data_IF_528725207528
#
_entry.id   IF_528725207528
#
_cell.length_a   1.000
_cell.length_b   1.000
_cell.length_c   1.000
_cell.angle_alpha   90.00
_cell.angle_beta   90.00
_cell.angle_gamma   90.00
#
_symmetry.space_group_name_H-M   'P 1'
#
loop_
_entity.id
_entity.type
_entity.pdbx_description
1 polymer ?
2 non-polymer ?
3 non-polymer ?
4 non-polymer ?
5 non-polymer ?
6 non-polymer ?
7 water ?
#
# COMPACT_ATOMS: atom_id res chain seq x y z
N UNK A 3 23.21 16.20 12.38
CA UNK A 3 23.62 15.99 11.00
C UNK A 3 24.11 14.56 10.80
N UNK A 4 23.98 13.75 11.85
CA UNK A 4 24.45 12.37 11.85
C UNK A 4 23.77 11.63 13.00
N UNK A 5 22.51 11.27 12.82
CA UNK A 5 21.64 10.85 13.92
C UNK A 5 21.77 9.34 14.20
N UNK A 6 21.67 8.99 15.47
CA UNK A 6 21.80 7.62 15.95
C UNK A 6 20.44 7.07 16.33
N UNK A 7 20.16 5.84 15.90
CA UNK A 7 18.98 5.09 16.35
C UNK A 7 19.46 3.83 17.04
N UNK A 8 18.86 3.52 18.19
CA UNK A 8 19.25 2.38 19.00
C UNK A 8 18.19 1.29 18.94
N UNK A 9 18.64 0.05 19.02
CA UNK A 9 17.75 -1.08 19.32
C UNK A 9 17.96 -1.44 20.78
N UNK A 10 16.91 -1.33 21.59
CA UNK A 10 16.99 -1.58 23.01
C UNK A 10 16.79 -3.05 23.38
N UNK A 11 16.56 -3.92 22.40
CA UNK A 11 16.56 -5.36 22.62
C UNK A 11 17.93 -5.97 22.37
N UNK A 12 18.72 -5.37 21.47
CA UNK A 12 20.02 -5.89 21.09
C UNK A 12 21.17 -4.93 21.35
N UNK A 13 20.91 -3.69 21.74
CA UNK A 13 21.93 -2.66 21.95
C UNK A 13 22.73 -2.38 20.67
N UNK A 14 22.08 -2.54 19.51
CA UNK A 14 22.67 -2.24 18.22
C UNK A 14 22.40 -0.78 17.89
N UNK A 15 23.42 -0.08 17.37
CA UNK A 15 23.30 1.32 17.02
C UNK A 15 23.53 1.48 15.53
N UNK A 16 22.60 2.14 14.85
CA UNK A 16 22.73 2.52 13.47
C UNK A 16 22.86 4.04 13.38
N UNK A 17 23.57 4.51 12.35
CA UNK A 17 23.84 5.92 12.16
C UNK A 17 23.17 6.39 10.88
N UNK A 18 22.25 7.35 11.01
CA UNK A 18 21.45 7.81 9.90
C UNK A 18 22.04 9.11 9.35
N UNK A 19 22.55 9.05 8.12
CA UNK A 19 22.91 10.23 7.35
C UNK A 19 22.02 10.43 6.14
N UNK A 20 21.18 9.44 5.81
CA UNK A 20 20.28 9.55 4.67
C UNK A 20 19.23 10.64 4.88
N UNK A 21 18.86 10.91 6.12
CA UNK A 21 17.86 11.94 6.38
C UNK A 21 18.31 13.32 5.92
N UNK A 22 19.61 13.50 5.65
CA UNK A 22 20.08 14.79 5.18
C UNK A 22 19.65 15.03 3.73
N UNK A 23 19.58 13.97 2.93
CA UNK A 23 19.05 14.11 1.59
C UNK A 23 17.54 14.39 1.59
N UNK A 24 16.89 14.33 2.75
CA UNK A 24 15.45 14.47 2.82
C UNK A 24 15.00 15.85 2.36
N UNK A 25 13.77 15.90 1.89
CA UNK A 25 13.24 17.09 1.22
C UNK A 25 11.90 17.49 1.83
N UNK A 26 10.88 16.65 1.64
CA UNK A 26 9.53 16.96 2.09
C UNK A 26 9.49 17.13 3.62
N UNK A 27 8.41 17.73 4.08
CA UNK A 27 8.20 17.98 5.50
C UNK A 27 7.33 16.89 6.12
N UNK A 28 7.36 16.81 7.45
CA UNK A 28 6.75 15.70 8.17
C UNK A 28 5.44 16.04 8.88
N UNK A 29 5.17 17.31 9.15
CA UNK A 29 4.05 17.70 9.98
C UNK A 29 4.44 17.97 11.41
N UNK A 30 5.57 17.44 11.86
CA UNK A 30 6.07 17.71 13.19
C UNK A 30 6.86 19.01 13.22
N UNK A 31 6.87 19.65 14.38
CA UNK A 31 7.67 20.84 14.59
C UNK A 31 8.57 20.62 15.80
N UNK A 32 9.38 21.63 16.13
CA UNK A 32 10.17 21.57 17.33
C UNK A 32 9.30 21.48 18.58
N UNK A 33 8.06 21.95 18.52
CA UNK A 33 7.18 22.01 19.68
C UNK A 33 6.00 21.03 19.58
N UNK A 34 5.86 20.27 18.49
CA UNK A 34 4.79 19.28 18.44
C UNK A 34 5.15 18.11 17.55
N UNK A 35 5.00 16.90 18.08
CA UNK A 35 5.17 15.69 17.30
C UNK A 35 3.80 15.18 16.87
N UNK A 36 3.62 15.05 15.56
CA UNK A 36 2.36 14.56 14.98
C UNK A 36 2.54 13.18 14.35
N UNK A 37 3.52 12.42 14.85
CA UNK A 37 3.83 11.10 14.35
C UNK A 37 2.74 10.05 14.50
N UNK A 38 1.55 10.46 14.94
CA UNK A 38 0.43 9.54 15.11
C UNK A 38 -0.84 10.09 14.47
N UNK A 39 -0.75 11.23 13.78
CA UNK A 39 -1.80 11.66 12.87
C UNK A 39 -1.80 10.72 11.67
N UNK A 40 -2.98 10.22 11.33
CA UNK A 40 -3.04 9.16 10.30
C UNK A 40 -2.75 9.70 8.91
N UNK A 41 -3.45 10.76 8.50
CA UNK A 41 -3.27 11.38 7.19
C UNK A 41 -2.78 12.80 7.37
N UNK A 42 -1.48 13.00 7.61
CA UNK A 42 -0.97 14.36 7.73
C UNK A 42 -1.11 15.10 6.40
N UNK A 43 -1.35 16.40 6.49
CA UNK A 43 -1.50 17.22 5.29
C UNK A 43 -0.27 17.14 4.39
N UNK A 44 0.87 16.70 4.94
CA UNK A 44 2.08 16.52 4.15
C UNK A 44 2.09 15.21 3.38
N UNK A 45 1.27 14.24 3.78
CA UNK A 45 1.21 12.95 3.12
C UNK A 45 0.13 12.89 2.04
N UNK A 46 -0.53 14.02 1.74
CA UNK A 46 -1.62 14.07 0.78
C UNK A 46 -1.27 15.04 -0.34
N UNK A 47 -1.87 14.81 -1.51
CA UNK A 47 -1.62 15.65 -2.69
C UNK A 47 -2.81 16.54 -3.03
N UNK A 52 -0.99 19.92 -6.61
CA UNK A 52 -1.09 20.34 -8.00
C UNK A 52 0.06 21.32 -8.30
N UNK A 53 1.00 20.87 -9.13
CA UNK A 53 2.26 21.57 -9.33
C UNK A 53 2.30 22.32 -10.65
N UNK A 54 3.23 23.27 -10.74
CA UNK A 54 3.45 24.10 -11.92
C UNK A 54 4.76 23.68 -12.60
N UNK A 55 5.13 24.43 -13.64
CA UNK A 55 6.29 24.10 -14.47
C UNK A 55 7.60 24.65 -13.91
N UNK A 56 7.53 25.72 -13.12
CA UNK A 56 8.73 26.30 -12.55
C UNK A 56 9.43 25.30 -11.63
N UNK A 57 8.72 24.82 -10.62
CA UNK A 57 9.31 23.89 -9.66
C UNK A 57 9.64 22.54 -10.28
N UNK A 58 9.35 22.31 -11.56
CA UNK A 58 9.43 20.98 -12.11
C UNK A 58 10.87 20.54 -12.32
N UNK A 59 11.76 21.44 -12.78
CA UNK A 59 13.10 20.99 -13.15
C UNK A 59 13.96 20.63 -11.94
N UNK A 60 14.02 21.43 -10.87
CA UNK A 60 14.73 20.94 -9.67
C UNK A 60 14.30 19.55 -9.26
N UNK A 61 13.01 19.26 -9.31
CA UNK A 61 12.52 17.92 -8.98
C UNK A 61 13.03 16.88 -9.98
N UNK A 62 13.03 17.23 -11.27
CA UNK A 62 13.56 16.32 -12.28
C UNK A 62 15.07 16.16 -12.14
N UNK A 63 15.79 17.28 -12.09
CA UNK A 63 17.24 17.27 -11.85
C UNK A 63 17.60 16.41 -10.65
N UNK A 64 16.93 16.64 -9.52
CA UNK A 64 17.21 15.86 -8.32
C UNK A 64 17.01 14.37 -8.58
N UNK A 65 15.94 14.02 -9.30
CA UNK A 65 15.65 12.60 -9.54
C UNK A 65 16.70 11.98 -10.46
N UNK A 66 17.03 12.68 -11.57
CA UNK A 66 18.03 12.17 -12.49
C UNK A 66 19.39 12.06 -11.81
N UNK A 67 19.72 13.00 -10.92
CA UNK A 67 21.02 12.97 -10.27
C UNK A 67 21.21 11.72 -9.44
N UNK A 68 20.14 11.28 -8.75
CA UNK A 68 20.24 10.05 -7.98
C UNK A 68 20.09 8.81 -8.86
N UNK A 69 19.36 8.92 -9.98
CA UNK A 69 19.24 7.78 -10.88
C UNK A 69 20.56 7.45 -11.55
N UNK A 70 21.26 8.46 -12.07
CA UNK A 70 22.54 8.19 -12.71
C UNK A 70 23.61 7.86 -11.68
N UNK A 71 23.47 8.38 -10.47
CA UNK A 71 24.37 7.99 -9.40
C UNK A 71 24.22 6.51 -9.06
N UNK A 72 23.02 5.95 -9.28
CA UNK A 72 22.75 4.57 -8.94
C UNK A 72 23.10 3.57 -10.05
N UNK A 73 23.24 4.01 -11.29
CA UNK A 73 23.79 3.16 -12.34
C UNK A 73 25.28 3.38 -12.51
N UNK A 74 25.94 3.91 -11.48
CA UNK A 74 27.39 4.14 -11.43
C UNK A 74 27.87 5.15 -12.47
N UNK A 75 26.98 5.97 -13.04
CA UNK A 75 27.34 6.94 -14.07
C UNK A 75 26.79 8.33 -13.73
N UNK A 76 27.15 8.83 -12.54
CA UNK A 76 26.74 10.16 -12.12
C UNK A 76 27.64 11.22 -12.74
N UNK A 77 27.06 12.36 -13.07
CA UNK A 77 27.80 13.47 -13.61
C UNK A 77 28.48 13.24 -14.95
N UNK A 78 28.18 12.12 -15.60
CA UNK A 78 28.79 11.80 -16.88
C UNK A 78 28.10 12.60 -17.99
N UNK A 79 28.42 12.27 -19.24
CA UNK A 79 27.79 12.95 -20.37
C UNK A 79 26.39 12.42 -20.64
N UNK A 80 26.20 11.11 -20.55
CA UNK A 80 24.85 10.55 -20.69
C UNK A 80 23.91 11.13 -19.66
N UNK A 81 24.43 11.44 -18.46
CA UNK A 81 23.65 12.17 -17.46
C UNK A 81 23.41 13.60 -17.88
N UNK A 82 24.48 14.35 -18.13
CA UNK A 82 24.34 15.78 -18.43
C UNK A 82 23.52 16.00 -19.71
N UNK A 83 23.52 15.04 -20.63
CA UNK A 83 22.67 15.16 -21.80
C UNK A 83 21.19 15.00 -21.44
N UNK A 84 20.88 13.99 -20.60
CA UNK A 84 19.49 13.77 -20.19
C UNK A 84 19.00 14.89 -19.29
N UNK A 85 19.89 15.48 -18.50
CA UNK A 85 19.57 16.69 -17.76
C UNK A 85 19.07 17.78 -18.69
N UNK A 86 19.84 18.08 -19.74
CA UNK A 86 19.45 19.09 -20.72
C UNK A 86 18.23 18.65 -21.51
N UNK A 87 18.18 17.38 -21.91
CA UNK A 87 17.05 16.88 -22.67
C UNK A 87 15.73 17.11 -21.94
N UNK A 88 15.68 16.75 -20.65
CA UNK A 88 14.47 16.96 -19.87
C UNK A 88 14.26 18.44 -19.60
N UNK A 89 15.33 19.18 -19.38
CA UNK A 89 15.24 20.64 -19.28
C UNK A 89 14.52 21.22 -20.50
N UNK A 90 15.03 20.92 -21.69
CA UNK A 90 14.43 21.42 -22.92
C UNK A 90 12.96 21.02 -23.04
N UNK A 91 12.65 19.75 -22.74
CA UNK A 91 11.26 19.28 -22.87
C UNK A 91 10.35 19.92 -21.83
N UNK A 92 10.88 20.31 -20.67
CA UNK A 92 10.05 21.01 -19.69
C UNK A 92 9.80 22.44 -20.13
N UNK A 93 10.78 23.08 -20.76
CA UNK A 93 10.54 24.38 -21.38
C UNK A 93 9.42 24.29 -22.41
N UNK A 94 9.50 23.30 -23.30
CA UNK A 94 8.59 23.23 -24.42
C UNK A 94 7.19 22.82 -23.99
N UNK A 95 7.08 21.75 -23.19
CA UNK A 95 5.78 21.17 -22.87
C UNK A 95 5.33 21.42 -21.44
N UNK A 96 6.13 22.12 -20.63
CA UNK A 96 5.81 22.34 -19.21
C UNK A 96 5.54 21.04 -18.47
N UNK A 97 6.17 19.96 -18.93
CA UNK A 97 6.16 18.63 -18.30
C UNK A 97 7.21 17.81 -19.03
N UNK A 98 7.28 16.51 -18.72
CA UNK A 98 8.19 15.64 -19.45
C UNK A 98 7.76 14.19 -19.23
N UNK A 99 8.58 13.29 -19.75
CA UNK A 99 8.26 11.86 -19.75
C UNK A 99 9.48 11.08 -19.28
N UNK A 100 9.25 10.11 -18.41
CA UNK A 100 10.32 9.28 -17.90
C UNK A 100 10.68 8.20 -18.92
N UNK A 101 11.97 7.89 -18.99
CA UNK A 101 12.39 6.67 -19.69
C UNK A 101 11.85 5.46 -18.95
N UNK A 102 11.73 4.33 -19.66
CA UNK A 102 11.27 3.11 -19.00
C UNK A 102 12.12 2.81 -17.76
N UNK A 103 13.45 2.92 -17.88
CA UNK A 103 14.33 2.60 -16.76
C UNK A 103 14.18 3.62 -15.64
N UNK A 104 13.94 4.88 -15.98
CA UNK A 104 13.69 5.89 -14.96
C UNK A 104 12.36 5.64 -14.25
N UNK A 105 11.37 5.12 -14.97
CA UNK A 105 10.10 4.77 -14.35
C UNK A 105 10.25 3.58 -13.41
N UNK A 106 11.02 2.57 -13.80
CA UNK A 106 11.22 1.41 -12.94
C UNK A 106 11.98 1.81 -11.68
N UNK A 107 13.03 2.61 -11.85
CA UNK A 107 13.78 3.15 -10.72
C UNK A 107 12.87 3.95 -9.79
N UNK A 108 12.12 4.91 -10.35
CA UNK A 108 11.27 5.74 -9.49
C UNK A 108 10.27 4.93 -8.70
N UNK A 109 9.64 3.95 -9.34
CA UNK A 109 8.66 3.11 -8.66
C UNK A 109 9.30 2.34 -7.52
N UNK A 110 10.41 1.66 -7.78
CA UNK A 110 11.04 0.84 -6.75
C UNK A 110 11.45 1.68 -5.56
N UNK A 111 11.88 2.92 -5.81
CA UNK A 111 12.37 3.77 -4.72
C UNK A 111 11.26 4.48 -3.99
N UNK A 112 10.14 4.77 -4.67
CA UNK A 112 8.92 5.13 -3.96
C UNK A 112 8.55 4.07 -2.93
N UNK A 113 8.53 2.80 -3.34
CA UNK A 113 8.34 1.73 -2.37
C UNK A 113 9.48 1.71 -1.35
N UNK A 114 10.72 1.83 -1.83
CA UNK A 114 11.87 1.80 -0.92
C UNK A 114 11.76 2.86 0.17
N UNK A 115 11.19 4.02 -0.17
CA UNK A 115 11.10 5.15 0.74
C UNK A 115 9.84 5.14 1.60
N UNK A 116 8.91 4.21 1.33
CA UNK A 116 7.62 4.13 2.02
C UNK A 116 7.89 3.81 3.49
N UNK A 117 7.89 4.82 4.35
CA UNK A 117 8.37 4.59 5.71
C UNK A 117 7.38 3.81 6.57
N UNK A 118 6.09 3.77 6.20
CA UNK A 118 5.12 2.98 6.94
C UNK A 118 5.02 1.54 6.44
N UNK A 119 5.83 1.13 5.45
CA UNK A 119 5.74 -0.22 4.89
C UNK A 119 6.78 -1.13 5.54
N UNK A 120 6.30 -2.17 6.23
CA UNK A 120 7.21 -3.15 6.84
C UNK A 120 7.79 -4.13 5.84
N UNK A 121 7.21 -4.25 4.63
CA UNK A 121 7.59 -5.21 3.63
C UNK A 121 8.81 -4.87 2.81
N UNK A 122 9.47 -3.75 3.09
CA UNK A 122 10.36 -3.15 2.09
C UNK A 122 11.61 -3.97 1.81
N UNK A 123 11.80 -5.12 2.42
CA UNK A 123 13.06 -5.84 2.20
C UNK A 123 13.12 -6.33 0.77
N UNK A 124 11.98 -6.35 0.09
CA UNK A 124 11.80 -6.83 -1.27
C UNK A 124 11.71 -5.71 -2.30
N UNK A 125 12.02 -4.48 -1.91
CA UNK A 125 11.70 -3.32 -2.75
C UNK A 125 12.33 -3.42 -4.14
N UNK A 126 13.52 -4.00 -4.24
CA UNK A 126 14.17 -4.12 -5.54
C UNK A 126 13.56 -5.21 -6.41
N UNK A 127 12.80 -6.14 -5.83
CA UNK A 127 12.12 -7.18 -6.60
C UNK A 127 10.67 -6.77 -6.81
N UNK A 128 10.51 -5.68 -7.56
CA UNK A 128 9.21 -5.13 -7.91
C UNK A 128 9.07 -5.17 -9.43
N UNK A 129 7.96 -5.69 -9.91
CA UNK A 129 7.69 -5.76 -11.35
C UNK A 129 6.92 -4.51 -11.74
N UNK A 130 7.45 -3.73 -12.67
CA UNK A 130 6.85 -2.47 -13.05
C UNK A 130 6.18 -2.66 -14.40
N UNK A 131 4.87 -2.47 -14.44
CA UNK A 131 4.10 -2.52 -15.68
C UNK A 131 3.84 -1.10 -16.15
N UNK A 132 4.36 -0.77 -17.32
CA UNK A 132 4.21 0.56 -17.89
C UNK A 132 2.89 0.58 -18.65
N UNK A 133 1.90 1.23 -18.07
CA UNK A 133 0.60 1.43 -18.69
C UNK A 133 0.42 2.87 -19.15
N UNK A 134 1.53 3.57 -19.40
CA UNK A 134 1.42 4.98 -19.79
C UNK A 134 0.91 5.17 -21.22
N UNK A 135 0.70 4.10 -22.02
CA UNK A 135 0.04 4.23 -23.32
C UNK A 135 -1.47 4.01 -23.22
N UNK A 136 -1.99 3.83 -22.02
CA UNK A 136 -3.41 3.57 -21.84
C UNK A 136 -4.21 4.85 -22.07
N UNK A 137 -5.42 4.69 -22.62
CA UNK A 137 -6.28 5.84 -22.93
C UNK A 137 -7.74 5.67 -22.52
N UNK A 138 -8.18 4.48 -22.11
CA UNK A 138 -9.59 4.22 -21.87
C UNK A 138 -9.75 3.37 -20.62
N UNK A 139 -10.97 3.36 -20.08
CA UNK A 139 -11.24 2.54 -18.90
C UNK A 139 -11.10 1.06 -19.22
N UNK A 140 -11.53 0.63 -20.40
CA UNK A 140 -11.30 -0.74 -20.81
C UNK A 140 -9.81 -1.05 -20.88
N UNK A 141 -9.01 -0.10 -21.36
CA UNK A 141 -7.56 -0.31 -21.37
C UNK A 141 -7.02 -0.50 -19.97
N UNK A 142 -7.46 0.35 -19.04
CA UNK A 142 -7.11 0.20 -17.63
C UNK A 142 -7.55 -1.16 -17.10
N UNK A 143 -8.82 -1.51 -17.32
CA UNK A 143 -9.31 -2.82 -16.90
C UNK A 143 -8.41 -3.92 -17.39
N UNK A 144 -8.04 -3.86 -18.67
CA UNK A 144 -7.18 -4.89 -19.24
C UNK A 144 -5.81 -4.89 -18.57
N UNK A 145 -5.25 -3.71 -18.32
CA UNK A 145 -3.94 -3.66 -17.68
C UNK A 145 -4.03 -4.17 -16.24
N UNK A 146 -5.16 -3.92 -15.58
CA UNK A 146 -5.31 -4.34 -14.19
C UNK A 146 -5.53 -5.84 -14.08
N UNK A 147 -6.29 -6.42 -15.03
CA UNK A 147 -6.46 -7.87 -15.02
C UNK A 147 -5.11 -8.56 -15.20
N UNK A 148 -4.29 -8.03 -16.10
CA UNK A 148 -2.96 -8.63 -16.32
C UNK A 148 -2.10 -8.49 -15.06
N UNK A 149 -2.14 -7.31 -14.44
CA UNK A 149 -1.47 -7.11 -13.15
C UNK A 149 -1.92 -8.17 -12.15
N UNK A 150 -3.23 -8.28 -11.94
CA UNK A 150 -3.75 -9.28 -10.99
C UNK A 150 -3.25 -10.67 -11.34
N UNK A 151 -3.38 -11.06 -12.62
CA UNK A 151 -2.95 -12.40 -12.99
C UNK A 151 -1.46 -12.59 -12.69
N UNK A 152 -0.63 -11.67 -13.16
CA UNK A 152 0.81 -11.78 -12.91
C UNK A 152 1.13 -11.78 -11.41
N UNK A 153 0.65 -10.77 -10.68
CA UNK A 153 1.05 -10.67 -9.27
C UNK A 153 0.57 -11.89 -8.48
N UNK A 154 -0.55 -12.48 -8.88
CA UNK A 154 -1.05 -13.63 -8.14
C UNK A 154 -0.22 -14.87 -8.41
N UNK A 155 0.10 -15.13 -9.68
CA UNK A 155 1.02 -16.23 -10.00
C UNK A 155 0.60 -17.51 -9.25
N UNK A 156 -0.71 -17.77 -9.28
CA UNK A 156 -1.31 -18.98 -8.76
C UNK A 156 -0.92 -19.23 -7.30
N UNK A 157 -0.95 -18.17 -6.49
CA UNK A 157 -0.59 -18.24 -5.11
C UNK A 157 0.86 -17.96 -4.82
N UNK A 158 1.75 -18.10 -5.79
CA UNK A 158 3.16 -17.74 -5.60
C UNK A 158 3.31 -16.25 -5.90
N UNK A 159 2.80 -15.44 -4.96
CA UNK A 159 2.62 -14.01 -5.20
C UNK A 159 3.94 -13.32 -5.54
N UNK A 160 3.83 -12.32 -6.42
CA UNK A 160 4.97 -11.52 -6.85
C UNK A 160 4.59 -10.05 -6.72
N UNK A 161 5.57 -9.24 -6.34
CA UNK A 161 5.34 -7.81 -6.24
C UNK A 161 5.24 -7.19 -7.63
N UNK A 162 4.29 -6.27 -7.79
CA UNK A 162 4.07 -5.60 -9.06
C UNK A 162 3.44 -4.23 -8.84
N UNK A 163 3.67 -3.33 -9.79
CA UNK A 163 2.97 -2.06 -9.86
C UNK A 163 2.61 -1.79 -11.33
N UNK A 164 1.43 -1.21 -11.54
CA UNK A 164 1.03 -0.80 -12.88
C UNK A 164 0.81 0.71 -12.85
N UNK A 165 1.48 1.41 -13.77
CA UNK A 165 1.59 2.86 -13.73
C UNK A 165 0.86 3.44 -14.95
N UNK A 166 -0.30 4.04 -14.70
CA UNK A 166 -1.11 4.70 -15.70
C UNK A 166 -0.57 6.10 -15.99
N UNK A 167 -1.07 6.78 -17.02
CA UNK A 167 -0.45 8.05 -17.43
C UNK A 167 -0.40 9.10 -16.32
N UNK A 168 0.67 9.89 -16.33
CA UNK A 168 0.83 10.92 -15.34
C UNK A 168 -0.22 12.02 -15.51
N UNK A 169 -0.58 12.63 -14.39
CA UNK A 169 -1.40 13.83 -14.40
C UNK A 169 -0.75 14.88 -15.30
N UNK A 170 -1.59 15.68 -15.95
CA UNK A 170 -1.08 16.80 -16.73
C UNK A 170 -1.75 18.08 -16.27
N UNK A 171 -2.94 18.37 -16.81
CA UNK A 171 -3.71 19.52 -16.36
C UNK A 171 -4.24 19.30 -14.95
N UNK A 172 -4.78 18.12 -14.68
CA UNK A 172 -5.52 17.86 -13.46
C UNK A 172 -6.92 17.32 -13.73
N UNK A 173 -7.64 17.95 -14.65
CA UNK A 173 -8.98 17.47 -14.99
C UNK A 173 -8.95 16.26 -15.93
N UNK A 174 -7.83 16.04 -16.61
CA UNK A 174 -7.55 14.78 -17.26
C UNK A 174 -6.68 13.97 -16.32
N UNK A 175 -7.22 12.87 -15.83
CA UNK A 175 -6.67 12.22 -14.65
C UNK A 175 -7.13 10.78 -14.65
N UNK A 176 -6.18 9.85 -14.68
CA UNK A 176 -6.50 8.44 -14.51
C UNK A 176 -6.61 8.14 -13.03
N UNK A 177 -7.70 7.49 -12.65
CA UNK A 177 -7.91 7.13 -11.24
C UNK A 177 -8.58 5.77 -11.17
N UNK A 178 -8.07 4.91 -10.30
CA UNK A 178 -8.84 3.75 -9.84
C UNK A 178 -9.62 4.19 -8.61
N UNK A 179 -10.95 4.17 -8.70
CA UNK A 179 -11.76 4.62 -7.59
C UNK A 179 -11.79 3.63 -6.43
N UNK A 180 -11.54 2.35 -6.70
CA UNK A 180 -11.38 1.37 -5.63
C UNK A 180 -10.17 1.72 -4.79
N UNK A 181 -10.29 1.53 -3.47
CA UNK A 181 -9.10 1.73 -2.63
C UNK A 181 -8.14 0.57 -2.78
N UNK A 182 -8.66 -0.64 -3.07
CA UNK A 182 -7.86 -1.80 -3.43
C UNK A 182 -8.53 -2.49 -4.60
N UNK A 183 -7.72 -3.11 -5.45
CA UNK A 183 -8.25 -3.81 -6.62
C UNK A 183 -9.26 -4.88 -6.22
N UNK A 184 -8.99 -5.58 -5.13
CA UNK A 184 -9.84 -6.64 -4.61
C UNK A 184 -10.26 -6.25 -3.20
N UNK A 185 -11.53 -5.85 -3.04
CA UNK A 185 -12.12 -5.60 -1.74
C UNK A 185 -13.52 -6.21 -1.71
N UNK A 186 -13.95 -6.59 -0.52
CA UNK A 186 -15.29 -7.10 -0.31
C UNK A 186 -16.27 -5.93 -0.09
N UNK A 187 -17.52 -6.15 -0.51
CA UNK A 187 -18.53 -5.11 -0.46
C UNK A 187 -19.11 -4.96 0.94
N UNK A 188 -19.59 -3.75 1.23
CA UNK A 188 -20.26 -3.47 2.48
C UNK A 188 -21.67 -2.95 2.27
N UNK A 189 -22.65 -3.59 2.89
CA UNK A 189 -24.05 -3.22 2.76
C UNK A 189 -24.64 -2.93 4.13
N UNK A 190 -25.21 -1.74 4.29
CA UNK A 190 -26.01 -1.44 5.45
C UNK A 190 -27.31 -2.22 5.40
N UNK A 191 -27.76 -2.70 6.56
CA UNK A 191 -28.92 -3.58 6.66
C UNK A 191 -30.16 -2.79 7.09
N UNK A 192 -31.35 -3.42 7.19
CA UNK A 192 -32.50 -2.67 7.74
C UNK A 192 -32.26 -2.10 9.13
N UNK A 193 -31.80 -2.93 10.08
CA UNK A 193 -31.59 -2.46 11.44
C UNK A 193 -30.43 -1.48 11.57
N UNK A 194 -29.64 -1.29 10.51
CA UNK A 194 -28.49 -0.40 10.53
C UNK A 194 -27.16 -1.14 10.53
N UNK A 195 -27.13 -2.37 11.05
CA UNK A 195 -25.92 -3.17 11.07
C UNK A 195 -25.42 -3.39 9.65
N UNK A 196 -24.24 -3.99 9.54
CA UNK A 196 -23.52 -4.05 8.27
C UNK A 196 -23.22 -5.49 7.89
N UNK A 197 -23.58 -5.85 6.66
CA UNK A 197 -23.15 -7.11 6.04
C UNK A 197 -21.93 -6.84 5.19
N UNK A 198 -20.96 -7.76 5.24
CA UNK A 198 -19.73 -7.57 4.49
C UNK A 198 -18.75 -6.68 5.22
N UNK A 199 -17.97 -5.93 4.45
CA UNK A 199 -16.92 -5.08 5.00
C UNK A 199 -17.46 -3.69 5.24
N UNK A 200 -17.65 -3.26 6.50
CA UNK A 200 -18.19 -1.92 6.75
C UNK A 200 -17.31 -0.79 6.22
N UNK A 201 -16.01 -1.04 6.00
CA UNK A 201 -15.14 -0.02 5.43
C UNK A 201 -15.62 0.46 4.07
N UNK A 202 -16.23 -0.43 3.28
CA UNK A 202 -16.52 -0.15 1.88
C UNK A 202 -17.97 0.23 1.64
N UNK A 203 -18.76 0.44 2.71
CA UNK A 203 -20.18 0.73 2.54
C UNK A 203 -20.38 1.93 1.63
N UNK A 204 -19.55 2.96 1.80
CA UNK A 204 -19.66 4.14 0.95
C UNK A 204 -19.31 3.82 -0.50
N UNK A 205 -18.21 3.09 -0.71
CA UNK A 205 -17.83 2.73 -2.09
C UNK A 205 -18.81 1.74 -2.71
N UNK A 206 -19.29 0.78 -1.91
CA UNK A 206 -20.24 -0.21 -2.42
C UNK A 206 -21.49 0.46 -2.96
N UNK A 207 -21.96 1.52 -2.30
CA UNK A 207 -23.15 2.22 -2.78
C UNK A 207 -22.85 3.11 -3.99
N UNK A 208 -21.61 3.57 -4.12
CA UNK A 208 -21.24 4.31 -5.33
C UNK A 208 -21.32 3.39 -6.54
N UNK A 209 -20.85 2.14 -6.40
CA UNK A 209 -20.94 1.18 -7.49
C UNK A 209 -22.38 0.88 -7.84
N UNK A 210 -23.26 0.79 -6.84
CA UNK A 210 -24.68 0.62 -7.14
C UNK A 210 -25.26 1.89 -7.77
N UNK A 211 -24.72 3.05 -7.40
CA UNK A 211 -25.16 4.31 -8.01
C UNK A 211 -24.81 4.35 -9.49
N UNK A 212 -23.80 3.62 -9.92
CA UNK A 212 -23.38 3.58 -11.32
C UNK A 212 -23.80 2.31 -12.03
N UNK A 213 -24.53 1.41 -11.36
CA UNK A 213 -25.14 0.29 -12.06
C UNK A 213 -24.87 -1.10 -11.51
N UNK A 214 -24.06 -1.22 -10.46
CA UNK A 214 -23.68 -2.54 -9.97
C UNK A 214 -24.87 -3.26 -9.39
N UNK A 215 -25.13 -4.47 -9.90
CA UNK A 215 -26.12 -5.37 -9.33
C UNK A 215 -25.44 -6.14 -8.20
N UNK A 216 -25.76 -5.79 -6.97
CA UNK A 216 -25.05 -6.34 -5.82
C UNK A 216 -25.63 -7.69 -5.43
N UNK A 217 -24.81 -8.74 -5.30
CA UNK A 217 -25.30 -10.01 -4.76
C UNK A 217 -25.57 -9.95 -3.26
N UNK A 218 -25.52 -8.73 -2.69
CA UNK A 218 -25.81 -8.41 -1.29
C UNK A 218 -25.55 -9.56 -0.34
N UNK A 219 -24.31 -10.05 -0.32
CA UNK A 219 -23.87 -11.00 0.68
C UNK A 219 -22.66 -10.49 1.42
N UNK A 220 -21.88 -11.39 2.01
CA UNK A 220 -20.67 -11.03 2.73
C UNK A 220 -19.54 -10.70 1.77
N UNK A 221 -18.74 -11.72 1.45
CA UNK A 221 -17.50 -11.56 0.70
C UNK A 221 -17.81 -11.50 -0.81
N UNK A 222 -18.47 -10.41 -1.19
CA UNK A 222 -18.76 -10.12 -2.59
C UNK A 222 -17.65 -9.23 -3.12
N UNK A 223 -16.82 -9.78 -4.02
CA UNK A 223 -15.72 -9.02 -4.58
C UNK A 223 -16.30 -7.84 -5.34
N UNK A 224 -15.84 -6.63 -5.01
CA UNK A 224 -16.38 -5.45 -5.65
C UNK A 224 -15.94 -5.37 -7.10
N UNK A 225 -16.67 -4.62 -7.92
CA UNK A 225 -16.20 -4.37 -9.29
C UNK A 225 -15.20 -3.23 -9.26
N UNK A 226 -14.37 -3.18 -10.29
CA UNK A 226 -13.47 -2.05 -10.46
C UNK A 226 -14.24 -0.84 -11.00
N UNK A 227 -13.91 0.34 -10.47
CA UNK A 227 -14.43 1.60 -10.98
C UNK A 227 -13.25 2.39 -11.52
N UNK A 228 -13.18 2.55 -12.83
CA UNK A 228 -11.98 3.01 -13.52
C UNK A 228 -12.27 4.33 -14.24
N UNK A 229 -11.56 5.38 -13.86
CA UNK A 229 -11.63 6.67 -14.50
C UNK A 229 -10.44 6.83 -15.44
N UNK A 230 -10.71 7.11 -16.71
CA UNK A 230 -9.68 7.24 -17.73
C UNK A 230 -9.67 8.67 -18.24
N UNK A 231 -8.51 9.32 -18.17
CA UNK A 231 -8.28 10.65 -18.74
C UNK A 231 -9.37 11.64 -18.32
N UNK A 232 -9.76 11.57 -17.05
CA UNK A 232 -10.75 12.49 -16.50
C UNK A 232 -12.19 12.18 -16.85
N UNK A 233 -12.46 11.16 -17.66
CA UNK A 233 -13.84 10.81 -17.99
C UNK A 233 -14.53 10.17 -16.78
N UNK A 234 -15.87 10.14 -16.84
CA UNK A 234 -16.62 9.48 -15.80
C UNK A 234 -16.19 8.01 -15.70
N UNK A 235 -16.07 7.46 -14.50
CA UNK A 235 -15.53 6.10 -14.35
C UNK A 235 -16.58 5.05 -14.67
N UNK A 236 -16.09 3.84 -14.95
CA UNK A 236 -16.88 2.78 -15.56
C UNK A 236 -16.67 1.47 -14.82
N UNK A 237 -17.69 0.62 -14.83
CA UNK A 237 -17.72 -0.57 -13.98
C UNK A 237 -17.22 -1.80 -14.74
N UNK A 238 -16.32 -2.56 -14.10
CA UNK A 238 -15.76 -3.77 -14.67
C UNK A 238 -15.57 -4.81 -13.58
N UNK A 239 -16.04 -6.03 -13.84
CA UNK A 239 -15.88 -7.14 -12.92
C UNK A 239 -14.59 -7.88 -13.25
N UNK A 240 -13.68 -7.94 -12.28
CA UNK A 240 -12.50 -8.80 -12.42
C UNK A 240 -12.97 -10.23 -12.63
N UNK A 241 -12.52 -10.93 -13.67
CA UNK A 241 -12.93 -12.33 -13.85
C UNK A 241 -12.65 -13.13 -12.61
N UNK A 242 -13.66 -13.77 -12.03
CA UNK A 242 -13.49 -14.51 -10.77
C UNK A 242 -12.29 -15.45 -10.75
N UNK A 243 -12.01 -16.14 -11.87
CA UNK A 243 -10.83 -17.00 -11.94
C UNK A 243 -9.54 -16.23 -11.66
N UNK A 244 -9.56 -14.91 -11.79
CA UNK A 244 -8.38 -14.12 -11.46
C UNK A 244 -8.33 -13.67 -10.01
N UNK A 245 -9.43 -13.78 -9.27
CA UNK A 245 -9.50 -13.33 -7.87
C UNK A 245 -9.29 -14.57 -7.00
N UNK A 246 -8.07 -14.72 -6.51
CA UNK A 246 -7.68 -15.88 -5.72
C UNK A 246 -8.06 -15.62 -4.27
N UNK A 247 -8.75 -16.59 -3.67
CA UNK A 247 -9.28 -16.47 -2.33
C UNK A 247 -8.86 -17.67 -1.49
N UNK A 248 -8.68 -17.42 -0.19
CA UNK A 248 -8.33 -18.43 0.80
C UNK A 248 -9.50 -18.60 1.77
N UNK A 249 -10.19 -19.73 1.80
CA UNK A 249 -11.10 -20.00 2.91
C UNK A 249 -10.32 -20.26 4.18
N UNK A 250 -10.85 -19.79 5.30
CA UNK A 250 -10.12 -19.69 6.55
C UNK A 250 -10.57 -20.80 7.49
N UNK A 251 -9.67 -21.74 7.77
CA UNK A 251 -9.88 -22.80 8.73
C UNK A 251 -8.78 -22.74 9.78
N UNK A 252 -8.99 -23.47 10.85
CA UNK A 252 -8.03 -23.56 11.92
C UNK A 252 -7.43 -24.97 11.97
N UNK A 253 -6.18 -25.12 12.40
CA UNK A 253 -5.57 -26.45 12.53
C UNK A 253 -5.88 -27.18 13.83
N UNK A 254 -6.71 -26.61 14.71
CA UNK A 254 -7.23 -27.34 15.86
C UNK A 254 -8.75 -27.35 15.82
N UNK A 255 -9.35 -26.16 15.75
CA UNK A 255 -10.78 -25.97 15.94
C UNK A 255 -11.50 -26.24 14.63
N UNK A 256 -12.25 -27.34 14.56
CA UNK A 256 -12.98 -27.67 13.34
C UNK A 256 -14.24 -26.85 13.17
N UNK A 257 -14.76 -26.24 14.23
CA UNK A 257 -15.85 -25.29 14.07
C UNK A 257 -15.41 -24.02 13.36
N UNK A 258 -14.10 -23.82 13.18
CA UNK A 258 -13.63 -22.59 12.57
C UNK A 258 -14.03 -22.50 11.10
N UNK A 259 -14.19 -23.64 10.42
CA UNK A 259 -14.71 -23.60 9.06
C UNK A 259 -16.14 -23.08 9.04
N UNK A 260 -16.95 -23.49 10.02
CA UNK A 260 -18.33 -23.05 10.11
C UNK A 260 -18.43 -21.53 10.21
N UNK A 261 -17.40 -20.87 10.75
CA UNK A 261 -17.34 -19.42 10.70
C UNK A 261 -17.44 -18.91 9.26
N UNK A 262 -17.06 -19.74 8.29
CA UNK A 262 -17.27 -19.42 6.89
C UNK A 262 -16.49 -18.23 6.38
N UNK A 263 -15.39 -17.89 7.05
CA UNK A 263 -14.61 -16.74 6.63
C UNK A 263 -13.67 -17.09 5.49
N UNK A 264 -13.34 -16.09 4.69
CA UNK A 264 -12.37 -16.24 3.62
C UNK A 264 -11.80 -14.86 3.31
N UNK A 265 -10.64 -14.85 2.65
CA UNK A 265 -10.04 -13.59 2.28
C UNK A 265 -9.35 -13.77 0.93
N UNK A 266 -9.11 -12.65 0.26
CA UNK A 266 -8.43 -12.65 -1.02
C UNK A 266 -6.92 -12.68 -0.81
N UNK A 267 -6.23 -13.37 -1.72
CA UNK A 267 -4.81 -13.55 -1.55
C UNK A 267 -4.00 -12.29 -1.78
N UNK A 268 -4.50 -11.38 -2.64
CA UNK A 268 -3.69 -10.32 -3.21
C UNK A 268 -4.02 -8.98 -2.57
N UNK A 269 -3.12 -8.40 -1.76
CA UNK A 269 -3.29 -7.01 -1.33
C UNK A 269 -2.75 -6.09 -2.42
N UNK A 270 -3.61 -5.21 -2.92
CA UNK A 270 -3.33 -4.49 -4.16
C UNK A 270 -3.92 -3.09 -4.00
N UNK A 271 -3.09 -2.17 -3.53
CA UNK A 271 -3.56 -0.84 -3.17
C UNK A 271 -3.62 0.03 -4.42
N UNK A 272 -4.77 0.69 -4.63
CA UNK A 272 -5.02 1.34 -5.91
C UNK A 272 -5.32 2.83 -5.86
N UNK A 273 -5.41 3.45 -4.68
CA UNK A 273 -5.86 4.83 -4.56
C UNK A 273 -4.74 5.81 -4.33
N UNK A 274 -3.49 5.36 -4.35
CA UNK A 274 -2.34 6.17 -3.96
C UNK A 274 -1.83 6.97 -5.14
N UNK A 275 -0.96 7.93 -4.85
CA UNK A 275 -0.33 8.73 -5.88
C UNK A 275 1.17 8.49 -5.84
N UNK A 276 1.73 8.13 -6.99
CA UNK A 276 3.16 7.92 -7.14
C UNK A 276 3.79 9.20 -7.68
N UNK A 277 4.74 9.75 -6.94
CA UNK A 277 5.49 10.94 -7.34
C UNK A 277 6.89 10.53 -7.74
N UNK A 278 7.30 10.90 -8.95
CA UNK A 278 8.63 10.59 -9.48
C UNK A 278 9.11 11.83 -10.20
N UNK A 279 10.26 12.36 -9.78
CA UNK A 279 10.84 13.52 -10.46
C UNK A 279 9.86 14.66 -10.64
N UNK A 280 8.99 14.89 -9.66
CA UNK A 280 7.99 15.93 -9.77
C UNK A 280 6.77 15.58 -10.58
N UNK A 281 6.73 14.39 -11.18
CA UNK A 281 5.58 13.96 -11.95
C UNK A 281 4.63 13.19 -11.05
N UNK A 282 3.33 13.42 -11.24
CA UNK A 282 2.29 12.81 -10.43
C UNK A 282 1.56 11.75 -11.24
N UNK A 283 1.62 10.50 -10.77
CA UNK A 283 0.89 9.38 -11.34
C UNK A 283 -0.27 9.07 -10.41
N UNK A 284 -1.48 9.49 -10.80
CA UNK A 284 -2.64 9.39 -9.93
C UNK A 284 -3.28 8.02 -9.91
N UNK A 285 -2.94 7.15 -10.86
CA UNK A 285 -3.37 5.76 -10.80
C UNK A 285 -2.15 4.90 -10.96
N UNK A 286 -1.83 4.13 -9.93
CA UNK A 286 -0.62 3.34 -9.88
C UNK A 286 -0.79 2.10 -9.02
N UNK A 287 -1.82 1.28 -9.20
CA UNK A 287 -2.09 0.18 -8.25
C UNK A 287 -0.88 -0.72 -8.11
N UNK A 288 -0.58 -1.09 -6.87
CA UNK A 288 0.57 -1.91 -6.56
C UNK A 288 0.14 -3.00 -5.58
N UNK A 289 0.84 -4.13 -5.64
CA UNK A 289 0.44 -5.27 -4.84
C UNK A 289 1.67 -6.03 -4.36
N UNK A 290 1.50 -6.74 -3.25
CA UNK A 290 2.52 -7.64 -2.79
C UNK A 290 1.90 -8.92 -2.27
N UNK A 291 2.19 -9.25 -1.01
CA UNK A 291 1.49 -10.33 -0.33
C UNK A 291 1.16 -9.86 1.06
N UNK A 292 0.26 -10.58 1.72
CA UNK A 292 -0.26 -10.12 3.01
C UNK A 292 0.66 -10.52 4.16
N UNK A 293 0.81 -9.61 5.11
CA UNK A 293 1.18 -10.01 6.45
C UNK A 293 -0.06 -10.50 7.17
N UNK A 294 0.11 -11.58 7.94
CA UNK A 294 -1.03 -12.22 8.60
C UNK A 294 -1.95 -11.22 9.29
N UNK A 295 -1.35 -10.25 9.98
CA UNK A 295 -2.12 -9.44 10.92
C UNK A 295 -3.07 -8.48 10.21
N UNK A 296 -2.75 -8.09 8.97
CA UNK A 296 -3.60 -7.13 8.27
C UNK A 296 -5.00 -7.71 8.08
N UNK A 297 -5.09 -9.03 7.93
CA UNK A 297 -6.38 -9.71 7.77
C UNK A 297 -6.93 -10.12 9.13
N UNK A 298 -6.15 -10.93 9.85
CA UNK A 298 -6.64 -11.51 11.10
C UNK A 298 -6.81 -10.53 12.25
N UNK A 299 -6.08 -9.42 12.24
CA UNK A 299 -6.22 -8.43 13.32
C UNK A 299 -7.09 -7.28 12.85
N UNK A 300 -6.61 -6.56 11.84
CA UNK A 300 -7.30 -5.34 11.41
C UNK A 300 -8.60 -5.66 10.64
N UNK A 301 -8.51 -6.44 9.54
CA UNK A 301 -9.71 -6.76 8.76
C UNK A 301 -10.73 -7.53 9.60
N UNK A 302 -10.29 -8.55 10.33
CA UNK A 302 -11.27 -9.40 11.00
C UNK A 302 -11.73 -8.85 12.35
N UNK A 303 -10.92 -8.02 13.02
CA UNK A 303 -11.19 -7.72 14.42
C UNK A 303 -11.37 -6.25 14.77
N UNK A 304 -11.03 -5.31 13.87
CA UNK A 304 -11.41 -3.92 14.10
C UNK A 304 -12.92 -3.83 14.34
N UNK A 305 -13.31 -2.99 15.31
CA UNK A 305 -14.72 -2.77 15.58
C UNK A 305 -15.45 -2.23 14.35
N UNK A 306 -14.73 -1.50 13.49
CA UNK A 306 -15.30 -0.86 12.31
C UNK A 306 -15.16 -1.72 11.06
N UNK A 307 -14.64 -2.95 11.20
CA UNK A 307 -14.50 -3.90 10.11
C UNK A 307 -15.42 -5.09 10.33
N UNK A 308 -14.93 -6.32 10.10
CA UNK A 308 -15.81 -7.47 10.20
C UNK A 308 -16.19 -7.78 11.65
N UNK A 309 -15.30 -7.47 12.58
CA UNK A 309 -15.63 -7.46 14.01
C UNK A 309 -16.15 -8.82 14.45
N UNK A 310 -15.28 -9.82 14.34
CA UNK A 310 -15.66 -11.21 14.58
C UNK A 310 -15.28 -11.70 15.96
N UNK A 311 -14.54 -10.91 16.76
CA UNK A 311 -14.05 -11.38 18.06
C UNK A 311 -15.19 -11.90 18.93
N UNK A 312 -16.36 -11.29 18.84
CA UNK A 312 -17.57 -11.81 19.48
C UNK A 312 -17.78 -13.29 19.16
N UNK A 313 -17.97 -13.59 17.88
CA UNK A 313 -18.37 -14.95 17.49
C UNK A 313 -17.25 -15.95 17.72
N UNK A 314 -16.00 -15.54 17.53
CA UNK A 314 -14.90 -16.48 17.76
C UNK A 314 -14.77 -16.82 19.25
N UNK A 315 -14.89 -15.82 20.13
CA UNK A 315 -14.78 -16.09 21.57
C UNK A 315 -15.95 -16.93 22.04
N UNK A 316 -17.16 -16.66 21.52
CA UNK A 316 -18.32 -17.48 21.84
C UNK A 316 -18.05 -18.95 21.55
N UNK A 317 -17.63 -19.26 20.32
CA UNK A 317 -17.38 -20.64 19.93
C UNK A 317 -16.16 -21.22 20.63
N UNK A 318 -15.24 -20.38 21.11
CA UNK A 318 -14.14 -20.89 21.92
C UNK A 318 -14.55 -21.16 23.35
N UNK A 319 -15.77 -20.79 23.74
CA UNK A 319 -16.27 -20.89 25.11
C UNK A 319 -15.37 -20.10 26.06
N UNK A 320 -15.44 -18.78 25.91
CA UNK A 320 -14.56 -17.86 26.63
C UNK A 320 -15.34 -17.06 27.67
N UNK A 321 -14.68 -16.80 28.80
CA UNK A 321 -15.21 -15.89 29.80
C UNK A 321 -15.35 -14.51 29.19
N UNK A 322 -16.55 -14.13 28.76
CA UNK A 322 -16.75 -12.88 28.04
C UNK A 322 -17.39 -11.79 28.89
N UNK A 323 -17.74 -12.08 30.14
CA UNK A 323 -18.28 -11.03 31.00
C UNK A 323 -17.19 -10.06 31.44
N UNK A 324 -16.08 -10.59 31.93
CA UNK A 324 -14.98 -9.76 32.41
C UNK A 324 -14.12 -9.32 31.23
N UNK A 325 -13.86 -8.01 31.15
CA UNK A 325 -12.86 -7.50 30.23
C UNK A 325 -11.50 -8.13 30.49
N UNK A 326 -11.15 -8.33 31.77
CA UNK A 326 -9.83 -8.77 32.22
C UNK A 326 -9.59 -10.27 32.04
N UNK A 327 -10.59 -11.05 31.62
CA UNK A 327 -10.29 -12.41 31.21
C UNK A 327 -9.54 -12.47 29.88
N UNK A 328 -9.30 -11.32 29.24
CA UNK A 328 -8.53 -11.24 27.98
C UNK A 328 -9.10 -12.15 26.89
N UNK A 329 -10.41 -12.41 26.95
CA UNK A 329 -11.04 -13.20 25.88
C UNK A 329 -10.82 -12.56 24.52
N UNK A 330 -10.76 -11.23 24.46
CA UNK A 330 -10.51 -10.56 23.18
C UNK A 330 -9.14 -10.93 22.64
N UNK A 331 -8.11 -10.85 23.48
CA UNK A 331 -6.76 -11.22 23.04
C UNK A 331 -6.69 -12.69 22.69
N UNK A 332 -7.30 -13.54 23.52
CA UNK A 332 -7.22 -14.98 23.30
C UNK A 332 -7.83 -15.38 21.96
N UNK A 333 -8.96 -14.77 21.59
CA UNK A 333 -9.59 -15.07 20.32
C UNK A 333 -8.82 -14.45 19.15
N UNK A 334 -8.12 -13.35 19.40
CA UNK A 334 -7.38 -12.68 18.34
C UNK A 334 -6.21 -13.54 17.86
N UNK A 335 -5.52 -14.20 18.80
CA UNK A 335 -4.38 -15.05 18.43
C UNK A 335 -4.85 -16.23 17.59
N UNK A 336 -5.91 -16.92 18.03
CA UNK A 336 -6.43 -18.05 17.26
C UNK A 336 -6.81 -17.64 15.85
N UNK A 337 -7.46 -16.48 15.70
CA UNK A 337 -7.84 -15.99 14.39
C UNK A 337 -6.62 -15.79 13.50
N UNK A 338 -5.52 -15.31 14.07
CA UNK A 338 -4.33 -15.11 13.26
C UNK A 338 -3.59 -16.42 12.99
N UNK A 339 -3.66 -17.40 13.90
CA UNK A 339 -3.12 -18.72 13.59
C UNK A 339 -3.86 -19.34 12.42
N UNK A 340 -5.16 -19.03 12.29
CA UNK A 340 -6.01 -19.59 11.25
C UNK A 340 -5.76 -18.94 9.90
N UNK A 341 -5.51 -17.62 9.87
CA UNK A 341 -5.25 -16.97 8.61
C UNK A 341 -3.95 -17.49 8.01
N UNK A 342 -2.89 -17.48 8.82
CA UNK A 342 -1.60 -18.05 8.43
C UNK A 342 -1.73 -19.49 7.96
N UNK A 343 -2.26 -20.37 8.82
CA UNK A 343 -2.40 -21.77 8.46
C UNK A 343 -3.22 -21.94 7.19
N UNK A 344 -4.29 -21.17 7.04
CA UNK A 344 -5.13 -21.28 5.84
C UNK A 344 -4.34 -20.88 4.60
N UNK A 345 -3.61 -19.76 4.65
CA UNK A 345 -2.90 -19.30 3.46
C UNK A 345 -1.78 -20.25 3.08
N UNK A 346 -0.99 -20.69 4.06
CA UNK A 346 0.12 -21.61 3.81
C UNK A 346 -0.37 -22.99 3.36
N UNK A 347 -1.53 -23.44 3.85
CA UNK A 347 -2.04 -24.74 3.41
C UNK A 347 -2.49 -24.69 1.95
N UNK A 348 -2.72 -23.51 1.40
CA UNK A 348 -3.11 -23.32 0.01
C UNK A 348 -1.98 -22.79 -0.88
N UNK A 349 -0.75 -22.75 -0.37
CA UNK A 349 0.41 -22.26 -1.13
C UNK A 349 0.20 -20.83 -1.65
N UNK A 350 -0.60 -20.05 -0.93
CA UNK A 350 -0.71 -18.60 -1.16
C UNK A 350 0.32 -17.91 -0.28
N UNK A 351 1.18 -17.10 -0.89
CA UNK A 351 2.22 -16.40 -0.12
C UNK A 351 1.58 -15.60 1.00
N UNK A 352 2.06 -15.82 2.23
CA UNK A 352 1.70 -14.99 3.37
C UNK A 352 2.88 -14.97 4.33
N UNK A 353 3.01 -13.87 5.08
CA UNK A 353 4.09 -13.73 6.05
C UNK A 353 3.48 -13.42 7.41
N UNK A 354 4.03 -14.02 8.46
CA UNK A 354 3.57 -13.73 9.80
C UNK A 354 4.29 -12.50 10.33
N UNK A 355 3.70 -11.87 11.35
CA UNK A 355 4.28 -10.60 11.81
C UNK A 355 5.65 -10.79 12.43
N UNK A 356 5.99 -11.99 12.90
CA UNK A 356 7.33 -12.23 13.45
C UNK A 356 8.37 -12.31 12.34
N UNK A 357 8.07 -13.07 11.29
CA UNK A 357 9.02 -13.15 10.18
C UNK A 357 9.15 -11.80 9.49
N UNK A 358 8.02 -11.10 9.28
CA UNK A 358 8.07 -9.86 8.51
C UNK A 358 8.80 -8.76 9.30
N UNK A 359 8.59 -8.71 10.60
CA UNK A 359 9.26 -7.68 11.38
C UNK A 359 10.73 -8.00 11.56
N UNK A 360 11.10 -9.28 11.62
CA UNK A 360 12.53 -9.61 11.66
C UNK A 360 13.20 -9.23 10.35
N UNK A 361 12.51 -9.47 9.22
CA UNK A 361 13.07 -9.08 7.93
C UNK A 361 13.26 -7.57 7.84
N UNK A 362 12.33 -6.80 8.44
CA UNK A 362 12.46 -5.36 8.38
C UNK A 362 13.68 -4.86 9.13
N UNK A 363 14.00 -5.48 10.27
CA UNK A 363 15.22 -5.13 11.00
C UNK A 363 16.43 -5.44 10.14
N UNK A 364 16.47 -6.65 9.59
CA UNK A 364 17.50 -7.01 8.60
C UNK A 364 17.54 -6.01 7.46
N UNK A 365 16.36 -5.58 6.99
CA UNK A 365 16.32 -4.58 5.92
C UNK A 365 16.92 -3.26 6.39
N UNK A 366 16.59 -2.83 7.60
CA UNK A 366 17.12 -1.58 8.12
C UNK A 366 18.64 -1.61 8.19
N UNK A 367 19.22 -2.72 8.66
CA UNK A 367 20.67 -2.86 8.67
C UNK A 367 21.26 -2.67 7.28
N UNK A 368 20.59 -3.21 6.25
CA UNK A 368 21.07 -3.02 4.90
C UNK A 368 20.99 -1.55 4.48
N UNK A 369 19.87 -0.89 4.78
CA UNK A 369 19.67 0.47 4.31
C UNK A 369 20.56 1.46 5.05
N UNK A 370 20.91 1.17 6.31
CA UNK A 370 21.83 2.07 7.00
C UNK A 370 23.26 1.92 6.49
N UNK A 371 23.65 0.69 6.12
CA UNK A 371 25.02 0.47 5.66
C UNK A 371 25.20 0.96 4.23
N UNK A 372 24.44 0.42 3.29
CA UNK A 372 24.63 0.74 1.88
C UNK A 372 23.85 1.95 1.41
N UNK A 373 23.13 2.64 2.30
CA UNK A 373 22.38 3.83 1.91
C UNK A 373 22.47 4.97 2.90
N UNK A 374 22.88 4.74 4.14
CA UNK A 374 23.00 5.79 5.14
C UNK A 374 21.80 5.95 6.03
N UNK A 375 20.79 5.10 5.90
CA UNK A 375 19.60 5.21 6.72
C UNK A 375 18.44 4.49 6.08
N UNK A 376 17.31 4.49 6.79
CA UNK A 376 16.05 3.90 6.34
C UNK A 376 14.91 4.63 7.03
N UNK A 377 14.15 5.46 6.32
CA UNK A 377 13.02 6.14 6.97
C UNK A 377 11.96 5.13 7.38
N UNK A 378 11.53 5.22 8.62
CA UNK A 378 10.59 4.22 9.11
C UNK A 378 9.63 4.85 10.11
N UNK A 379 8.35 4.46 10.00
CA UNK A 379 7.29 4.99 10.84
C UNK A 379 6.97 3.92 11.89
N UNK A 380 7.49 4.13 13.10
CA UNK A 380 7.28 3.14 14.17
C UNK A 380 5.80 2.90 14.41
N UNK A 381 5.00 3.96 14.38
CA UNK A 381 3.56 3.84 14.63
C UNK A 381 2.94 2.79 13.73
N UNK A 382 3.42 2.70 12.47
CA UNK A 382 2.90 1.77 11.47
C UNK A 382 3.73 0.50 11.31
N UNK A 383 5.03 0.53 11.62
CA UNK A 383 5.87 -0.64 11.43
C UNK A 383 5.62 -1.71 12.50
N UNK A 384 5.25 -1.31 13.70
CA UNK A 384 4.97 -2.30 14.75
C UNK A 384 3.64 -2.98 14.45
N UNK A 385 3.57 -4.30 14.50
CA UNK A 385 2.32 -4.99 14.14
C UNK A 385 1.24 -4.71 15.16
N UNK A 386 -0.03 -4.83 14.74
CA UNK A 386 -1.17 -4.47 15.59
C UNK A 386 -1.50 -5.47 16.69
N UNK A 387 -0.67 -6.50 16.91
CA UNK A 387 -0.81 -7.42 18.04
C UNK A 387 0.59 -7.84 18.45
N UNK A 388 0.74 -8.23 19.72
CA UNK A 388 1.99 -8.78 20.24
C UNK A 388 3.20 -7.91 19.89
N UNK A 389 2.99 -6.59 19.90
CA UNK A 389 4.00 -5.70 19.35
C UNK A 389 5.37 -5.86 19.97
N UNK A 390 5.43 -5.98 21.30
CA UNK A 390 6.76 -5.96 21.93
C UNK A 390 7.45 -7.31 21.91
N UNK A 391 6.78 -8.39 21.52
CA UNK A 391 7.50 -9.64 21.30
C UNK A 391 8.01 -9.70 19.86
N UNK A 392 7.95 -8.57 19.15
CA UNK A 392 8.57 -8.47 17.84
C UNK A 392 9.72 -7.46 17.85
N UNK A 393 10.78 -7.70 17.07
CA UNK A 393 11.98 -6.84 17.18
C UNK A 393 11.74 -5.39 16.81
N UNK A 394 10.72 -5.07 16.00
CA UNK A 394 10.53 -3.67 15.61
C UNK A 394 10.07 -2.82 16.79
N UNK A 395 9.43 -3.41 17.80
CA UNK A 395 8.98 -2.65 18.96
C UNK A 395 10.14 -1.93 19.61
N UNK A 396 11.29 -2.60 19.65
CA UNK A 396 12.43 -2.17 20.43
C UNK A 396 13.45 -1.42 19.59
N UNK A 397 13.12 -1.15 18.33
CA UNK A 397 13.99 -0.45 17.41
C UNK A 397 13.51 0.98 17.27
N UNK A 398 14.34 1.93 17.71
CA UNK A 398 14.12 3.33 17.35
C UNK A 398 14.20 3.50 15.84
N UNK A 399 13.30 4.31 15.28
CA UNK A 399 13.22 4.53 13.84
C UNK A 399 13.06 6.01 13.54
N UNK A 400 13.89 6.53 12.64
CA UNK A 400 13.78 7.91 12.19
C UNK A 400 12.81 7.99 11.02
N UNK A 401 11.71 8.73 11.18
CA UNK A 401 10.77 8.95 10.08
C UNK A 401 11.12 10.25 9.36
N UNK A 402 11.32 10.15 8.06
CA UNK A 402 11.50 11.34 7.24
C UNK A 402 11.05 10.99 5.82
N UNK A 403 10.74 12.03 5.06
CA UNK A 403 10.01 11.88 3.81
C UNK A 403 10.97 12.08 2.65
N UNK A 404 11.33 10.99 1.98
CA UNK A 404 12.16 11.03 0.79
C UNK A 404 11.30 10.94 -0.47
N UNK A 405 11.94 11.15 -1.61
CA UNK A 405 11.27 11.02 -2.90
C UNK A 405 12.20 10.28 -3.84
N UNK A 406 11.66 9.52 -4.83
CA UNK A 406 10.27 9.21 -5.20
C UNK A 406 9.45 8.59 -4.07
N UNK A 407 8.13 8.76 -4.09
CA UNK A 407 7.29 8.41 -2.95
C UNK A 407 5.87 8.13 -3.40
N UNK A 408 5.16 7.32 -2.61
CA UNK A 408 3.71 7.20 -2.71
C UNK A 408 3.08 8.18 -1.73
N UNK A 409 2.08 8.92 -2.20
CA UNK A 409 1.37 9.88 -1.38
C UNK A 409 -0.11 9.55 -1.40
N UNK A 410 -0.82 10.03 -0.39
CA UNK A 410 -2.26 9.93 -0.42
C UNK A 410 -2.84 10.98 -1.36
N UNK A 411 -4.11 10.82 -1.69
CA UNK A 411 -4.81 11.81 -2.49
C UNK A 411 -6.28 11.72 -2.13
N UNK A 412 -7.04 12.79 -2.33
CA UNK A 412 -8.47 12.74 -2.04
C UNK A 412 -9.17 11.73 -2.93
N UNK A 413 -10.28 11.19 -2.42
CA UNK A 413 -11.07 10.27 -3.20
C UNK A 413 -11.62 10.96 -4.44
N UNK A 414 -11.66 10.29 -5.59
CA UNK A 414 -12.08 10.97 -6.82
C UNK A 414 -13.51 11.47 -6.78
N UNK A 415 -14.37 10.87 -5.97
CA UNK A 415 -15.78 11.26 -5.99
C UNK A 415 -16.07 12.52 -5.19
N UNK A 416 -15.04 13.15 -4.63
CA UNK A 416 -15.18 14.44 -3.98
C UNK A 416 -14.59 15.57 -4.80
N UNK A 417 -13.81 15.24 -5.83
CA UNK A 417 -13.12 16.21 -6.67
C UNK A 417 -13.52 16.13 -8.14
N UNK A 418 -13.94 14.95 -8.62
CA UNK A 418 -14.29 14.76 -10.02
C UNK A 418 -15.49 15.62 -10.41
N UNK A 419 -15.25 16.63 -11.25
CA UNK A 419 -16.32 17.38 -11.89
C UNK A 419 -17.11 16.41 -12.76
N UNK A 420 -18.26 15.96 -12.23
CA UNK A 420 -18.97 14.84 -12.82
C UNK A 420 -19.75 15.26 -14.05
N UNK A 421 -19.51 14.56 -15.16
CA UNK A 421 -20.23 14.74 -16.42
C UNK A 421 -20.05 16.13 -17.02
X LIG B 1 2.13 -0.12 4.05
X LIG B 1 3.29 -4.79 4.27
X LIG B 1 4.36 -4.61 -0.53
X LIG B 1 4.05 0.22 -0.43
X LIG B 1 2.22 -1.41 4.52
X LIG B 1 1.70 -1.95 5.76
X LIG B 1 2.03 -3.25 5.82
X LIG B 1 2.76 -3.58 4.62
X LIG B 1 1.70 -4.27 6.96
X LIG B 1 0.91 -1.16 6.83
X LIG B 1 -0.35 -0.63 6.13
X LIG B 1 -1.55 -1.15 6.86
X LIG B 1 -1.35 -1.75 7.94
X LIG B 1 -2.69 -0.97 6.35
X LIG B 1 3.67 -5.14 2.98
X LIG B 1 4.10 -6.46 2.57
X LIG B 1 4.40 -6.41 1.27
X LIG B 1 4.17 -5.06 0.77
X LIG B 1 4.19 -7.69 3.49
X LIG B 1 4.89 -7.65 0.47
X LIG B 1 5.58 -7.54 -0.66
X LIG B 1 4.35 -3.30 -0.98
X LIG B 1 4.58 -2.81 -2.33
X LIG B 1 4.49 -1.45 -2.28
X LIG B 1 4.20 -1.07 -0.91
X LIG B 1 4.87 -3.73 -3.55
X LIG B 1 4.65 -0.39 -3.40
X LIG B 1 5.05 -0.68 -4.64
X LIG B 1 3.43 0.54 0.76
X LIG B 1 2.86 1.83 1.13
X LIG B 1 2.32 1.73 2.36
X LIG B 1 2.53 0.36 2.81
X LIG B 1 2.85 3.11 0.28
X LIG B 1 1.57 2.83 3.16
X LIG B 1 2.32 4.06 3.65
X LIG B 1 1.34 5.14 4.06
X LIG B 1 1.67 6.34 3.86
X LIG B 1 0.22 4.83 4.55
X LIG B 1 2.86 -2.43 3.86
X LIG B 1 3.73 -4.31 1.87
X LIG B 1 4.12 -2.22 -0.16
X LIG B 1 3.21 -0.33 1.81
X LIG B 1 3.85 -2.22 2.02
X LIG C 1 -0.32 1.15 11.74
X LIG C 1 -0.67 0.45 10.60
X LIG C 1 0.15 -0.47 10.04
X LIG C 1 -1.85 0.64 10.00
X LIG C 1 -2.73 1.53 10.49
X LIG C 1 -3.81 1.71 9.92
X LIG C 1 -2.40 2.26 11.61
X LIG C 1 -1.20 2.06 12.24
X LIG C 1 -3.28 3.14 12.10
X LIG C 1 -0.90 2.78 13.35
X LIG C 1 -2.74 4.24 12.88
X LIG C 1 -1.86 3.67 13.99
X LIG C 1 -3.86 5.07 13.47
X LIG C 1 -4.74 4.20 14.19
X LIG C 1 -3.27 6.10 14.43
X LIG C 1 -4.34 6.88 15.19
X LIG C 1 -2.42 6.99 13.71
X LIG D 1 -6.23 4.13 6.12
X LIG D 1 -7.60 3.52 5.85
X LIG D 1 -6.91 2.18 5.62
X LIG D 1 -4.34 1.38 4.49
X LIG D 1 -2.50 0.17 3.34
X LIG D 1 -4.78 2.82 4.72
X LIG D 1 -2.87 2.49 2.79
X LIG D 1 -3.20 1.35 3.51
X LIG D 1 -1.82 2.43 1.89
X LIG D 1 -1.11 1.25 1.72
X LIG D 1 -1.45 0.12 2.45
X LIG D 1 0.40 -5.56 1.97
X LIG D 1 0.83 -5.38 0.66
X LIG D 1 0.63 -4.14 0.06
X LIG D 1 0.00 -3.11 0.78
X LIG D 1 -0.42 -3.36 2.07
X LIG D 1 1.09 -3.95 -1.34
X LIG D 1 -1.11 -2.27 2.87
X LIG D 1 -0.09 1.20 0.83
X LIG D 1 -1.48 3.53 1.18
X LIG D 1 -8.31 3.47 7.01
X LIG D 1 -0.21 -4.56 2.62
X LIG D 1 0.58 -6.75 2.58
X LIG D 1 -5.62 2.82 5.92
X LIG D 1 -0.74 -1.04 2.27
X LIG E 1 8.35 -9.58 3.86
X LIG E 1 7.32 -10.28 3.99
X LIG E 1 8.79 -8.87 4.79
X LIG E 1 9.06 -9.59 2.54
X LIG F 1 6.86 13.95 15.50
#
# INVERSE_FOLDING_TARGET
CPRFLKVKNWETDVVLTDTLHLKSTLETGCTEHICMGSIMLPSQHTRKPEDVATKDQLFPLAKEFLDQYYSSIKRFGSKAHMDRLEEVNKEIESTSTYQLKDTELIYGAKHAWRNASRCVGRIQWSKLQVFDARDCTTAHGMFNYICNHVKYATNKGNLRSAITIFPQRTDGKHDFRVWNSQLIRYAGYKQPDGSTLGDPANVQFTEICIQQGWKAPRGRFDVLPLLLQANGNDPELFQIPPELVLEVPIRHPKFDWFKDLGLKWYGLPAVSNMLLEIGGLEFSACPFSGWYMGTEIGVRDYCDNSRYNILEEVAKKMDLDMRKTSSLWKDQALVEINIAVLYSFQSDKVTIVDHHSATESFIKHMENEYRCRGGCPADWVWIVPPMSGSITPVFHQEMLNYRLTPSFEYQPDPWNTHVWKG
HEM CHA CHB CHC CHD C1A C2A C3A C4A CMA CAA CBA CGA O1A O2A C1B C2B C3B C4B CMB CAB CBB C1C C2C C3C C4C CMC CAC CBC C1D C2D C3D C4D CMD CAD CBD CGD O1D O2D NA NB NC ND FE
H4B N1 C2 N2 N3 C4 O4 C4A C8A N5 N8 C6 C7 C9 O9 C10 C11 O10
A1CN7 C26 C25 C24 C21 C16 C22 C14 C15 C13 C12 C11 C02 C03 C04 C05 C06 C07 C08 F12 F13 F27 N01 N02 N23 O09
ACT C O OXT CH3
ZN ZN
#
